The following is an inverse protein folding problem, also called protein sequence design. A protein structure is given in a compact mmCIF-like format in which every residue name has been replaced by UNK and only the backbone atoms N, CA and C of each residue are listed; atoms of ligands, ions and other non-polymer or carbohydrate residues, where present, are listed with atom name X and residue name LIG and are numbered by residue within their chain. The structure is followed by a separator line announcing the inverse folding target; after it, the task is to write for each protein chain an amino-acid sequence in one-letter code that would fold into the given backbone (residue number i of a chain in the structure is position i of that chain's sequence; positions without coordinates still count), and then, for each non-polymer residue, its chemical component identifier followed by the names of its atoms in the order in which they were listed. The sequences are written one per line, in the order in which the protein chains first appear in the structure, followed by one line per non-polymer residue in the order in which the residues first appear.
data_IF_404954648139
#
_entry.id   IF_404954648139
#
_cell.length_a   1.000
_cell.length_b   1.000
_cell.length_c   1.000
_cell.angle_alpha   90.00
_cell.angle_beta   90.00
_cell.angle_gamma   90.00
#
_symmetry.space_group_name_H-M   'P 1'
#
loop_
_entity.id
_entity.type
_entity.pdbx_description
1 polymer ?
#
# COMPACT_ATOMS: atom_id res chain seq x y z
N UNK A 1 2.84 5.24 1.70
CA UNK A 1 3.65 6.71 1.59
C UNK A 1 5.64 5.90 1.43
N UNK A 2 5.99 6.30 0.32
CA UNK A 2 7.31 6.41 0.49
C UNK A 2 8.60 6.82 1.29
N UNK A 3 9.39 5.65 1.66
CA UNK A 3 10.11 5.96 2.98
C UNK A 3 11.68 5.09 2.66
N UNK A 4 12.68 5.57 2.84
CA UNK A 4 13.94 5.03 2.89
C UNK A 4 14.30 4.51 4.00
N UNK A 5 14.46 3.57 4.40
CA UNK A 5 14.75 2.47 5.51
C UNK A 5 16.05 1.69 5.24
N UNK A 6 17.25 2.12 5.69
CA UNK A 6 18.53 1.39 6.04
C UNK A 6 18.64 1.61 4.41
N UNK A 7 18.61 2.68 3.29
CA UNK A 7 19.14 2.68 2.02
C UNK A 7 18.03 1.90 1.37
N UNK A 8 17.21 1.24 1.47
CA UNK A 8 16.47 0.93 0.57
C UNK A 8 15.01 1.82 0.57
N UNK A 9 14.37 2.10 -0.88
CA UNK A 9 13.02 2.50 -1.04
C UNK A 9 12.07 1.65 -1.17
N UNK A 10 10.90 2.03 -0.20
CA UNK A 10 9.83 1.14 0.26
C UNK A 10 8.63 2.10 0.26
N UNK A 11 7.44 1.51 0.08
CA UNK A 11 6.59 1.65 0.43
C UNK A 11 6.09 1.55 1.63
N UNK A 12 5.78 2.43 3.00
CA UNK A 12 4.93 1.92 4.34
C UNK A 12 3.72 2.64 4.67
N UNK A 13 2.87 1.96 5.07
CA UNK A 13 1.83 1.87 5.62
C UNK A 13 1.69 1.14 6.66
N UNK A 14 1.74 2.32 8.26
CA UNK A 14 1.40 1.84 9.18
C UNK A 14 0.63 2.67 10.26
N UNK A 15 0.23 1.65 10.63
CA UNK A 15 -1.15 2.25 12.01
C UNK A 15 -0.76 2.11 13.49
N UNK A 16 -0.82 3.03 13.74
CA UNK A 16 -0.92 2.53 15.19
C UNK A 16 -2.11 2.98 16.21
N UNK A 17 -2.40 2.18 17.10
CA UNK A 17 -3.37 2.25 17.95
C UNK A 17 -3.01 2.55 19.20
N UNK A 18 -3.79 2.29 20.31
CA UNK A 18 -3.46 2.28 21.86
C UNK A 18 -2.68 1.31 22.38
N UNK A 19 -2.80 0.06 22.09
CA UNK A 19 -1.43 -0.94 22.38
C UNK A 19 -1.92 -1.73 21.01
N UNK A 20 -2.00 -1.64 19.76
CA UNK A 20 -1.12 -2.11 18.76
C UNK A 20 -0.95 -1.74 17.54
N UNK A 21 -0.57 -2.31 16.95
CA UNK A 21 -0.25 -1.67 15.15
C UNK A 21 -0.06 -3.02 14.66
N UNK A 22 0.01 -1.71 13.00
CA UNK A 22 -0.07 -2.72 11.71
C UNK A 22 0.76 -2.10 10.98
N UNK A 23 2.07 -3.26 10.56
CA UNK A 23 3.04 -2.27 9.54
C UNK A 23 2.55 -2.84 8.19
N UNK A 24 2.63 -2.40 6.93
CA UNK A 24 2.85 -3.10 5.24
C UNK A 24 3.95 -2.19 4.56
N UNK A 25 4.80 -3.42 4.78
CA UNK A 25 5.81 -2.93 3.57
C UNK A 25 5.71 -3.69 2.15
N UNK A 26 6.21 -2.27 1.34
CA UNK A 26 6.12 -3.31 -0.22
C UNK A 26 7.55 -2.36 -0.88
N UNK A 27 8.41 -3.32 -1.49
CA UNK A 27 9.16 -2.90 -2.74
C UNK A 27 8.64 -2.99 -4.12
N UNK A 28 7.68 -3.29 -4.25
CA UNK A 28 6.83 -3.17 -5.33
C UNK A 28 6.66 -4.62 -5.71
N UNK A 29 7.63 -5.65 -5.87
CA UNK A 29 7.62 -7.21 -6.18
C UNK A 29 6.97 -7.45 -4.99
N UNK A 30 7.00 -7.33 -3.68
CA UNK A 30 6.38 -8.52 -2.40
C UNK A 30 5.81 -7.22 -1.77
N UNK A 31 5.40 -8.05 -0.21
CA UNK A 31 4.15 -7.39 0.20
C UNK A 31 4.96 -8.02 1.69
N UNK A 32 4.86 -7.31 2.70
CA UNK A 32 5.10 -8.01 4.30
C UNK A 32 4.50 -6.90 4.94
N UNK A 33 3.91 -8.22 6.00
CA UNK A 33 3.07 -7.19 6.86
C UNK A 33 3.27 -7.87 8.30
N UNK A 34 2.99 -7.06 9.65
CA UNK A 34 3.51 -7.40 10.82
C UNK A 34 2.14 -7.00 11.52
N UNK A 35 1.11 -7.73 11.99
CA UNK A 35 0.06 -7.21 13.57
C UNK A 35 0.68 -7.61 14.75
N UNK A 36 0.44 -6.35 15.55
CA UNK A 36 0.96 -6.90 16.58
C UNK A 36 0.08 -6.74 17.70
N UNK A 37 -0.74 -6.99 18.68
CA UNK A 37 -1.34 -6.70 19.92
C UNK A 37 -1.04 -6.96 20.99
N UNK A 38 -1.45 -6.24 22.09
CA UNK A 38 -0.69 -5.60 23.40
C UNK A 38 0.37 -7.16 24.52
N UNK A 39 -0.09 -7.97 24.03
CA UNK A 39 0.31 -8.86 25.15
C UNK A 39 2.11 -9.08 24.12
N UNK A 40 1.61 -9.52 22.83
CA UNK A 40 2.65 -9.46 22.03
C UNK A 40 3.75 -8.37 21.88
N UNK A 41 3.61 -7.18 21.93
CA UNK A 41 4.15 -6.21 22.28
C UNK A 41 4.93 -5.98 23.89
N UNK A 42 4.17 -6.62 24.44
CA UNK A 42 4.68 -6.55 26.47
C UNK A 42 6.07 -7.54 26.07
N UNK A 43 5.33 -9.03 25.97
CA UNK A 43 6.39 -10.08 25.42
C UNK A 43 8.02 -9.63 25.09
N UNK A 44 7.83 -8.73 23.28
CA UNK A 44 8.81 -8.69 22.42
C UNK A 44 9.46 -7.10 23.21
N UNK A 45 8.70 -6.68 24.10
CA UNK A 45 9.50 -5.47 24.49
C UNK A 45 10.42 -5.50 26.02
N UNK A 46 9.94 -6.48 26.82
CA UNK A 46 10.52 -7.65 27.83
C UNK A 46 12.01 -8.11 27.40
N UNK A 47 11.58 -8.80 26.11
CA UNK A 47 12.67 -9.78 25.46
C UNK A 47 13.86 -8.89 25.09
N UNK A 48 13.30 -7.67 24.02
CA UNK A 48 14.79 -6.83 23.74
C UNK A 48 15.42 -5.66 24.42
N UNK A 49 14.27 -5.49 25.84
CA UNK A 49 14.69 -4.46 26.51
C UNK A 49 14.80 -4.91 28.21
N UNK A 50 15.31 -5.59 28.03
CA UNK A 50 15.71 -6.42 29.61
C UNK A 50 15.84 -5.91 30.63
N UNK A 51 16.54 -4.51 30.73
CA UNK A 51 16.62 -3.32 31.61
C UNK A 51 15.42 -2.19 32.03
N UNK A 52 14.62 -2.33 31.03
CA UNK A 52 13.79 -1.19 30.80
C UNK A 52 12.56 -2.19 31.70
N UNK A 53 11.79 -1.43 32.59
CA UNK A 53 10.42 -1.54 33.54
C UNK A 53 9.46 -0.33 33.17
N UNK A 54 8.97 -0.67 32.33
CA UNK A 54 7.58 0.15 32.07
C UNK A 54 5.98 -0.62 32.00
N UNK A 55 5.13 0.21 32.51
CA UNK A 55 3.93 -0.42 32.00
C UNK A 55 4.06 -0.06 30.41
N UNK A 56 3.43 -1.38 29.82
CA UNK A 56 2.99 -1.53 28.23
C UNK A 56 2.38 -0.26 27.81
N UNK A 57 1.64 0.48 27.80
CA UNK A 57 1.00 1.61 27.59
C UNK A 57 2.08 2.49 27.51
N UNK A 58 3.16 3.37 28.59
CA UNK A 58 4.01 3.83 28.75
C UNK A 58 4.97 3.65 27.56
N UNK A 59 5.64 2.41 27.25
CA UNK A 59 6.31 2.02 26.47
C UNK A 59 5.58 2.31 25.12
N UNK A 60 4.56 1.69 24.49
CA UNK A 60 3.82 1.60 23.34
C UNK A 60 3.76 3.42 23.05
N UNK A 61 3.62 4.30 23.87
CA UNK A 61 3.38 5.66 23.46
C UNK A 61 4.89 5.52 22.82
N UNK A 62 5.96 6.05 23.74
CA UNK A 62 6.92 5.95 23.46
C UNK A 62 7.32 5.41 21.85
N UNK A 63 7.41 3.74 21.51
CA UNK A 63 7.36 3.31 20.27
C UNK A 63 7.00 4.15 19.34
N UNK A 64 5.17 4.06 19.82
CA UNK A 64 4.77 5.15 18.80
C UNK A 64 6.23 6.22 18.25
N UNK A 65 5.96 7.74 19.06
CA UNK A 65 6.92 9.03 18.77
C UNK A 65 7.91 8.45 17.95
N UNK A 66 8.76 7.17 18.46
CA UNK A 66 10.13 6.93 17.25
C UNK A 66 9.85 6.54 16.23
N UNK A 67 8.79 5.64 16.32
CA UNK A 67 8.73 4.80 15.19
C UNK A 67 7.54 5.39 14.08
N UNK A 68 6.90 6.33 14.17
CA UNK A 68 5.99 7.35 13.54
C UNK A 68 7.03 7.93 12.07
N UNK A 69 8.08 8.53 12.95
CA UNK A 69 8.85 9.14 11.65
C UNK A 69 9.68 8.30 10.78
N UNK A 70 9.64 7.10 11.25
CA UNK A 70 10.50 6.14 10.51
C UNK A 70 9.52 5.67 9.27
N UNK A 71 8.18 5.95 9.68
CA UNK A 71 7.08 5.24 8.50
C UNK A 71 6.27 6.40 7.51
N UNK A 72 7.07 7.95 7.94
CA UNK A 72 6.08 8.66 7.26
C UNK A 72 7.43 9.56 6.02
N UNK A 73 6.82 9.89 5.25
CA UNK A 73 7.60 10.68 4.17
C UNK A 73 8.37 11.73 4.19
N UNK A 74 9.69 11.54 4.58
CA UNK A 74 11.10 12.29 4.35
C UNK A 74 10.83 13.69 4.40
N UNK A 75 9.84 14.45 5.22
CA UNK A 75 10.02 15.73 5.94
C UNK A 75 11.96 16.10 6.51
N UNK A 76 13.02 16.71 5.29
CA UNK A 76 14.46 16.48 5.00
C UNK A 76 14.78 18.07 6.24
N UNK A 77 13.74 17.49 7.44
CA UNK A 77 14.80 18.87 8.35
C UNK A 77 14.25 18.52 9.92
N UNK A 78 14.40 17.25 10.01
CA UNK A 78 13.99 16.69 11.55
C UNK A 78 15.14 15.92 11.78
N UNK A 79 16.43 16.06 12.61
CA UNK A 79 17.15 15.10 13.20
C UNK A 79 16.30 13.59 14.00
N UNK A 80 16.30 12.36 13.38
CA UNK A 80 15.16 11.51 13.92
C UNK A 80 16.25 11.09 15.10
N UNK A 81 14.93 11.33 16.33
CA UNK A 81 16.03 10.56 17.44
C UNK A 81 16.15 9.38 17.39
N UNK A 82 15.91 8.26 16.60
CA UNK A 82 16.12 6.95 16.14
C UNK A 82 16.89 6.48 15.18
N UNK A 83 17.40 5.60 15.51
CA UNK A 83 18.41 4.73 13.85
C UNK A 83 17.65 3.77 13.25
N UNK A 84 17.56 3.76 12.39
CA UNK A 84 16.40 2.88 11.38
C UNK A 84 17.84 1.87 10.83
N UNK A 85 17.72 0.92 10.90
CA UNK A 85 18.10 -0.54 10.08
C UNK A 85 17.17 -0.82 9.56
N UNK A 86 17.83 -1.60 8.19
CA UNK A 86 16.73 -2.85 7.65
C UNK A 86 17.49 -4.00 7.54
N UNK A 87 16.84 -5.32 8.12
CA UNK A 87 17.65 -6.52 7.70
C UNK A 87 16.57 -7.38 6.99
N UNK A 88 16.77 -7.57 5.72
CA UNK A 88 16.36 -9.57 4.89
C UNK A 88 16.95 -10.16 5.25
N UNK A 89 15.82 -11.22 5.86
CA UNK A 89 16.40 -12.36 5.78
C UNK A 89 15.27 -13.38 5.25
N UNK A 90 15.94 -13.64 3.66
CA UNK A 90 15.07 -14.36 3.04
C UNK A 90 13.79 -13.70 2.63
N UNK A 91 13.06 -14.65 3.00
CA UNK A 91 11.37 -13.72 2.97
C UNK A 91 10.45 -13.02 3.93
N UNK A 92 11.58 -12.47 4.85
CA UNK A 92 11.47 -12.18 5.88
C UNK A 92 11.97 -10.84 6.20
N UNK A 93 11.17 -9.27 6.75
CA UNK A 93 11.81 -8.26 6.67
C UNK A 93 11.78 -7.86 7.75
N UNK A 94 12.63 -7.67 8.55
CA UNK A 94 13.09 -7.16 10.00
C UNK A 94 13.16 -5.73 9.95
N UNK A 95 12.76 -4.96 10.62
CA UNK A 95 13.59 -3.30 10.20
C UNK A 95 13.58 -3.18 11.90
N UNK A 96 14.90 -2.93 12.24
CA UNK A 96 15.25 -2.34 13.61
C UNK A 96 15.21 -0.72 13.59
N UNK A 97 15.10 -1.07 14.96
CA UNK A 97 14.48 0.72 15.56
C UNK A 97 15.43 0.63 16.41
N UNK A 98 16.01 1.88 16.45
CA UNK A 98 17.24 2.23 18.28
C UNK A 98 17.06 3.39 18.74
N UNK A 99 16.33 3.91 19.96
CA UNK A 99 16.13 5.29 20.23
C UNK A 99 16.36 5.17 21.75
N UNK A 100 17.03 6.48 22.67
CA UNK A 100 16.77 6.70 23.75
C UNK A 100 15.60 6.92 24.51
N UNK A 101 15.05 6.57 25.54
CA UNK A 101 14.12 6.83 26.43
C UNK A 101 14.69 7.07 27.98
N UNK A 102 14.68 8.57 28.36
CA UNK A 102 15.27 8.87 29.73
C UNK A 102 16.70 8.41 29.47
N UNK A 103 17.96 8.80 28.91
CA UNK A 103 18.57 7.97 29.12
C UNK A 103 19.21 6.73 29.25
N UNK A 104 18.36 5.73 28.57
CA UNK A 104 18.36 4.26 28.73
C UNK A 104 18.17 4.16 27.18
N UNK A 105 18.75 3.39 26.58
CA UNK A 105 19.02 2.44 25.14
C UNK A 105 17.41 1.81 25.07
N UNK A 106 16.68 2.07 24.13
CA UNK A 106 15.49 1.49 23.57
C UNK A 106 15.77 0.68 22.29
N UNK A 107 15.56 -0.31 22.32
CA UNK A 107 15.47 -1.11 20.85
C UNK A 107 13.95 -1.72 20.87
N UNK A 108 13.65 -1.58 19.21
CA UNK A 108 12.55 -2.50 18.56
C UNK A 108 13.01 -3.04 17.34
N UNK A 109 12.53 -4.23 16.96
CA UNK A 109 12.41 -5.04 16.08
C UNK A 109 10.80 -5.13 15.38
N UNK A 110 10.64 -4.92 14.32
CA UNK A 110 9.69 -4.98 13.56
C UNK A 110 9.22 -6.27 12.50
N UNK A 111 9.14 -7.59 13.12
CA UNK A 111 9.02 -8.86 11.75
C UNK A 111 8.15 -9.17 10.72
N UNK A 112 8.25 -8.39 10.18
CA UNK A 112 7.38 -8.48 9.11
C UNK A 112 7.30 -9.77 7.68
N UNK A 113 6.35 -10.38 7.93
CA UNK A 113 6.78 -11.65 7.31
C UNK A 113 5.97 -11.55 5.59
N UNK A 114 6.47 -12.04 4.96
CA UNK A 114 6.26 -11.52 3.43
C UNK A 114 5.20 -13.04 2.91
N UNK A 115 3.68 -12.13 2.67
CA UNK A 115 2.57 -13.01 2.12
C UNK A 115 2.79 -13.38 0.82
N UNK A 116 2.85 -14.76 0.73
CA UNK A 116 3.00 -15.42 -0.70
C UNK A 116 1.44 -14.60 -1.03
N UNK A 117 1.08 -13.92 -2.63
CA UNK A 117 0.27 -14.10 -2.98
C UNK A 117 0.18 -15.81 -3.66
N UNK A 118 -0.48 -16.53 -2.95
CA UNK A 118 -1.23 -17.48 -3.72
C UNK A 118 -2.34 -17.08 -4.73
N UNK A 119 -1.60 -17.03 -5.75
CA UNK A 119 -2.78 -16.72 -7.37
C UNK A 119 -2.61 -17.87 -7.39
N UNK A 120 -3.87 -18.70 -6.75
CA UNK A 120 -4.61 -19.69 -7.38
C UNK A 120 -4.78 -20.04 -9.02
N UNK A 121 -4.08 -20.10 -9.55
CA UNK A 121 -4.57 -20.45 -11.09
C UNK A 121 -5.66 -21.94 -11.08
N UNK A 122 -6.81 -20.79 -10.83
CA UNK A 122 -7.54 -22.18 -10.44
C UNK A 122 -8.49 -21.74 -11.90
N UNK A 123 -8.04 -21.43 -12.89
CA UNK A 123 -8.67 -21.47 -14.41
C UNK A 123 -7.67 -21.95 -15.57
N UNK A 124 -7.29 -23.61 -15.10
CA UNK A 124 -7.14 -24.29 -16.36
C UNK A 124 -7.17 -25.83 -15.88
N UNK A 125 -8.06 -26.76 -14.88
CA UNK A 125 -8.02 -28.15 -14.50
C UNK A 125 -9.04 -28.17 -13.50
N UNK A 126 -10.45 -27.99 -14.26
CA UNK A 126 -11.43 -28.88 -13.93
C UNK A 126 -12.16 -29.26 -15.05
N UNK A 127 -11.78 -30.01 -16.46
CA UNK A 127 -13.00 -30.55 -17.19
C UNK A 127 -11.85 -32.14 -17.61
N UNK A 128 -12.20 -32.56 -16.21
CA UNK A 128 -12.00 -34.14 -16.07
C UNK A 128 -12.92 -34.97 -15.32
N UNK A 129 -13.80 -35.41 -15.52
CA UNK A 129 -14.70 -36.54 -15.74
C UNK A 129 -15.13 -36.48 -14.21
N UNK A 130 -15.53 -35.75 -13.35
CA UNK A 130 -16.23 -36.55 -12.27
C UNK A 130 -17.42 -37.45 -12.73
N UNK A 131 -17.01 -38.45 -12.66
CA UNK A 131 -17.70 -39.94 -12.61
C UNK A 131 -18.20 -39.47 -10.94
N UNK A 132 -19.65 -39.73 -10.95
CA UNK A 132 -20.38 -39.67 -9.57
C UNK A 132 -19.52 -40.85 -8.81
N UNK A 133 -18.93 -40.23 -7.65
CA UNK A 133 -18.50 -41.39 -6.50
C UNK A 133 -19.46 -42.35 -6.10
N UNK A 134 -19.50 -43.57 -6.69
CA UNK A 134 -19.72 -44.53 -5.23
C UNK A 134 -20.21 -44.13 -3.90
N UNK A 135 -21.24 -44.21 -2.98
CA UNK A 135 -21.52 -44.06 -1.71
C UNK A 135 -20.38 -44.75 -1.02
N UNK A 136 -19.83 -43.78 -0.23
CA UNK A 136 -18.76 -43.78 0.53
C UNK A 136 -19.49 -43.36 2.09
N UNK A 137 -19.74 -44.70 2.95
CA UNK A 137 -20.37 -44.80 3.90
C UNK A 137 -19.09 -44.68 5.16
N UNK A 138 -19.08 -43.69 5.94
CA UNK A 138 -18.43 -43.58 7.24
C UNK A 138 -17.31 -42.87 6.98
N UNK A 139 -17.10 -41.90 7.09
CA UNK A 139 -15.67 -40.39 7.19
C UNK A 139 -16.64 -39.41 8.74
N UNK A 140 -15.73 -39.90 9.51
CA UNK A 140 -16.00 -38.94 10.67
C UNK A 140 -16.47 -37.17 10.47
N UNK A 141 -17.23 -36.60 10.68
CA UNK A 141 -17.38 -35.64 10.27
C UNK A 141 -16.49 -33.94 10.78
N UNK A 142 -15.56 -34.79 11.74
CA UNK A 142 -14.59 -33.62 12.51
C UNK A 142 -13.41 -33.16 12.24
N UNK A 143 -13.31 -33.32 10.64
CA UNK A 143 -11.51 -33.38 10.33
C UNK A 143 -12.31 -31.75 9.23
N UNK A 144 -13.63 -31.57 8.59
CA UNK A 144 -13.61 -30.46 7.69
C UNK A 144 -13.24 -29.16 8.43
N UNK A 145 -12.58 -29.03 9.46
CA UNK A 145 -11.70 -27.84 9.74
C UNK A 145 -10.67 -27.50 7.93
N UNK A 146 -11.48 -26.48 7.47
CA UNK A 146 -10.57 -26.05 6.32
C UNK A 146 -9.64 -24.93 6.99
N UNK A 147 -8.24 -25.37 6.58
CA UNK A 147 -7.52 -24.44 6.92
C UNK A 147 -7.73 -22.43 7.13
N UNK A 148 -7.16 -21.94 8.08
CA UNK A 148 -7.79 -20.95 7.92
C UNK A 148 -7.12 -20.09 6.26
N UNK A 149 -7.74 -19.87 5.43
CA UNK A 149 -7.09 -19.31 4.18
C UNK A 149 -5.80 -18.18 4.31
N UNK A 150 -5.19 -18.44 4.00
CA UNK A 150 -3.95 -17.06 4.23
C UNK A 150 -4.58 -15.65 3.90
N UNK A 151 -4.83 -15.29 5.04
CA UNK A 151 -5.11 -13.93 5.22
C UNK A 151 -4.52 -12.72 4.42
N UNK A 152 -3.02 -13.48 3.93
CA UNK A 152 -1.92 -12.81 2.69
C UNK A 152 -2.38 -12.14 1.45
N UNK A 153 -2.91 -13.32 1.05
CA UNK A 153 -3.32 -12.83 -0.40
C UNK A 153 -4.76 -11.49 -0.32
N UNK A 154 -5.60 -11.31 0.42
CA UNK A 154 -6.68 -10.75 0.72
C UNK A 154 -5.81 -9.17 0.93
N UNK A 155 -4.77 -8.71 1.73
CA UNK A 155 -4.35 -7.79 2.09
C UNK A 155 -3.32 -6.91 1.02
N UNK A 156 -2.93 -7.85 -0.10
CA UNK A 156 -2.64 -7.14 -0.86
C UNK A 156 -3.55 -7.03 -2.01
N UNK A 157 -5.00 -7.32 -2.06
CA UNK A 157 -5.92 -7.14 -2.79
C UNK A 157 -6.40 -5.81 -2.41
N UNK A 158 -6.63 -5.95 -1.04
CA UNK A 158 -7.41 -4.73 -0.42
C UNK A 158 -6.67 -3.82 0.16
N UNK A 159 -5.56 -3.66 -0.07
CA UNK A 159 -4.12 -2.17 0.53
C UNK A 159 -3.72 -1.77 -0.67
N UNK A 160 -3.71 -2.49 -2.14
CA UNK A 160 -3.03 -2.22 -2.95
C UNK A 160 -4.06 -2.13 -4.39
N UNK A 161 -4.41 -3.41 -4.64
CA UNK A 161 -4.94 -3.78 -6.09
C UNK A 161 -6.27 -3.18 -6.26
N UNK A 162 -7.49 -2.89 -5.44
CA UNK A 162 -8.76 -2.60 -5.24
C UNK A 162 -8.54 -1.06 -5.12
N UNK A 163 -7.69 -0.52 -4.07
CA UNK A 163 -7.54 1.29 -4.46
C UNK A 163 -7.22 1.70 -5.75
N UNK A 164 -5.91 1.07 -6.12
CA UNK A 164 -5.67 1.62 -7.57
C UNK A 164 -6.16 1.39 -8.73
N UNK A 165 -6.56 0.28 -8.79
CA UNK A 165 -8.14 0.30 -9.63
C UNK A 165 -9.08 1.59 -9.28
N UNK A 166 -9.68 1.63 -8.28
CA UNK A 166 -10.33 2.48 -8.00
C UNK A 166 -10.07 4.21 -8.84
N UNK A 167 -8.69 4.20 -7.91
CA UNK A 167 -8.21 5.37 -8.30
C UNK A 167 -7.52 5.66 -10.22
N UNK A 168 -7.55 4.61 -10.54
CA UNK A 168 -7.16 4.53 -12.01
C UNK A 168 -8.66 4.65 -12.76
N UNK A 169 -9.70 3.75 -12.49
CA UNK A 169 -11.37 4.40 -13.13
C UNK A 169 -11.69 6.02 -12.44
N UNK A 170 -11.22 6.34 -11.69
CA UNK A 170 -11.42 7.53 -11.23
C UNK A 170 -10.44 9.32 -11.78
N UNK A 171 -9.33 8.73 -12.46
CA UNK A 171 -8.64 9.32 -13.44
C UNK A 171 -9.53 9.49 -15.17
N UNK A 172 -9.91 8.07 -14.96
CA UNK A 172 -10.10 8.09 -16.31
C UNK A 172 -11.32 8.61 -16.94
N UNK A 173 -12.14 8.67 -15.93
CA UNK A 173 -13.46 9.63 -15.67
C UNK A 173 -13.12 10.92 -16.11
N UNK A 174 -11.76 11.49 -15.09
CA UNK A 174 -11.61 12.88 -15.12
C UNK A 174 -11.24 13.23 -16.54
N UNK A 175 -10.65 12.36 -16.81
CA UNK A 175 -9.76 12.88 -18.52
C UNK A 175 -10.96 12.59 -19.06
N UNK A 176 -11.81 12.07 -19.57
CA UNK A 176 -12.89 11.61 -20.41
C UNK A 176 -14.32 13.46 -20.06
N UNK A 177 -14.13 13.75 -18.75
CA UNK A 177 -14.96 15.18 -18.11
C UNK A 177 -13.91 16.40 -19.06
N UNK A 178 -13.07 16.28 -18.72
CA UNK A 178 -12.11 17.11 -19.26
C UNK A 178 -12.32 17.17 -20.43
N UNK A 179 -11.88 15.96 -21.46
CA UNK A 179 -12.28 16.51 -23.00
C UNK A 179 -13.42 16.81 -23.09
N UNK A 180 -14.27 16.51 -22.94
CA UNK A 180 -16.09 16.86 -23.02
C UNK A 180 -15.84 18.28 -22.58
N UNK A 181 -15.46 19.07 -21.45
CA UNK A 181 -15.51 20.17 -21.20
C UNK A 181 -15.08 21.39 -22.31
N UNK A 182 -13.66 20.63 -22.66
CA UNK A 182 -12.85 21.30 -23.40
C UNK A 182 -13.78 21.53 -25.10
N UNK A 183 -13.98 20.22 -25.57
CA UNK A 183 -15.17 20.31 -26.92
C UNK A 183 -16.05 21.46 -26.79
N UNK A 184 -16.53 21.42 -25.53
CA UNK A 184 -17.67 22.18 -25.28
C UNK A 184 -17.58 24.04 -25.51
N UNK A 185 -15.93 23.84 -25.25
CA UNK A 185 -15.47 25.29 -25.06
C UNK A 185 -14.90 25.75 -26.62
N UNK A 186 -14.56 24.49 -27.28
CA UNK A 186 -14.05 24.75 -28.61
C UNK A 186 -15.05 25.38 -29.38
N UNK A 187 -16.47 24.55 -29.38
CA UNK A 187 -17.68 24.68 -29.99
C UNK A 187 -18.05 26.20 -29.54
N UNK A 188 -18.13 26.78 -28.36
CA UNK A 188 -18.20 27.91 -27.98
C UNK A 188 -17.63 29.12 -28.77
N UNK A 189 -16.27 28.69 -29.03
CA UNK A 189 -15.25 29.50 -29.35
C UNK A 189 -15.31 29.71 -30.69
N UNK A 190 -16.16 28.53 -31.74
CA UNK A 190 -16.37 28.24 -32.97
C UNK A 190 -17.28 29.42 -33.17
N UNK A 191 -18.60 29.49 -32.11
CA UNK A 191 -19.68 29.64 -32.12
C UNK A 191 -19.49 31.75 -32.23
N UNK A 192 -18.39 31.69 -31.63
CA UNK A 192 -18.21 33.79 -31.26
C UNK A 192 -17.39 33.73 -32.75
N UNK A 193 -16.39 32.86 -33.42
CA UNK A 193 -15.99 33.51 -34.42
C UNK A 193 -16.91 33.12 -35.84
N UNK A 194 -17.69 32.28 -35.93
CA UNK A 194 -18.87 32.41 -36.85
C UNK A 194 -19.72 33.56 -36.65
N UNK A 195 -20.35 34.03 -35.44
CA UNK A 195 -21.07 35.58 -35.44
C UNK A 195 -19.87 36.27 -35.06
N UNK A 196 -18.89 36.52 -35.87
CA UNK A 196 -17.80 37.95 -36.51
C UNK A 196 -17.16 38.36 -35.16
N UNK A 197 -16.55 37.61 -34.15
CA UNK A 197 -16.24 37.88 -32.98
C UNK A 197 -14.63 38.15 -33.16
N UNK A 198 -13.78 39.58 -33.26
CA UNK A 198 -12.17 39.35 -33.35
C UNK A 198 -11.57 39.42 -32.29
N UNK A 199 -10.54 38.30 -31.73
CA UNK A 199 -9.62 38.61 -30.73
C UNK A 199 -9.02 39.82 -30.95
N UNK A 200 -8.96 40.80 -29.27
CA UNK A 200 -8.37 41.98 -29.49
C UNK A 200 -6.73 41.83 -29.11
N UNK A 201 -6.72 40.53 -28.91
CA UNK A 201 -5.21 39.90 -28.27
C UNK A 201 -4.80 38.68 -29.16
N UNK A 202 -3.85 39.16 -30.76
CA UNK A 202 -3.31 37.75 -31.51
C UNK A 202 -2.95 36.60 -30.92
N UNK A 203 -2.25 36.54 -29.72
CA UNK A 203 -1.22 35.42 -29.13
C UNK A 203 -2.77 34.45 -28.17
N UNK A 204 -3.92 34.52 -28.39
CA UNK A 204 -4.58 33.88 -27.47
C UNK A 204 -5.45 32.88 -28.69
N UNK A 205 -5.21 32.88 -29.22
CA UNK A 205 -5.88 31.66 -30.50
C UNK A 205 -4.87 30.05 -29.99
N UNK A 206 -5.96 29.65 -29.27
CA UNK A 206 -5.53 27.93 -28.59
C UNK A 206 -6.26 27.17 -29.94
N UNK A 207 -5.50 26.48 -30.76
CA UNK A 207 -5.87 25.41 -31.89
C UNK A 207 -6.82 24.06 -30.99
N UNK A 208 -8.21 23.84 -31.48
CA UNK A 208 -9.17 23.34 -30.97
C UNK A 208 -8.39 21.91 -30.44
N UNK A 209 -9.53 21.57 -29.62
CA UNK A 209 -9.25 20.21 -28.92
C UNK A 209 -9.09 19.04 -29.97
N UNK A 210 -8.17 18.12 -29.74
CA UNK A 210 -8.44 16.81 -30.39
C UNK A 210 -8.43 15.64 -29.50
N UNK A 211 -9.48 14.97 -29.04
CA UNK A 211 -9.65 13.65 -28.17
C UNK A 211 -8.75 12.58 -28.50
N UNK A 212 -8.94 12.47 -29.55
CA UNK A 212 -8.78 11.06 -30.30
C UNK A 212 -6.37 11.62 -30.59
N UNK A 213 -6.44 12.68 -30.93
CA UNK A 213 -4.38 12.67 -30.40
C UNK A 213 -4.05 13.22 -29.18
N UNK A 214 -5.03 13.22 -27.70
CA UNK A 214 -4.51 13.25 -26.17
C UNK A 214 -4.50 11.46 -26.06
N UNK A 215 -5.84 11.19 -26.46
CA UNK A 215 -5.54 9.15 -26.42
C UNK A 215 -4.60 8.77 -26.91
N UNK A 216 -3.80 9.21 -27.86
CA UNK A 216 -2.76 8.34 -28.71
C UNK A 216 -1.77 8.88 -28.00
N UNK A 217 -1.65 10.22 -27.47
CA UNK A 217 -0.72 10.50 -26.64
C UNK A 217 -0.23 9.85 -25.29
N UNK A 218 -1.45 9.47 -24.76
CA UNK A 218 -1.61 8.53 -23.39
C UNK A 218 -1.24 7.53 -23.48
N UNK A 219 -2.10 7.17 -24.73
CA UNK A 219 -1.98 4.62 -24.48
C UNK A 219 -0.26 4.78 -25.05
N UNK A 220 0.77 5.71 -25.97
CA UNK A 220 1.85 5.68 -26.05
C UNK A 220 2.49 5.61 -24.63
N UNK A 221 2.01 5.69 -23.81
CA UNK A 221 2.28 6.16 -22.55
C UNK A 221 2.58 5.13 -21.38
N UNK A 222 1.13 4.09 -21.91
CA UNK A 222 1.25 3.27 -20.60
C UNK A 222 1.64 2.05 -21.41
N UNK A 223 2.69 1.76 -22.22
CA UNK A 223 3.62 0.93 -22.68
C UNK A 223 4.94 0.62 -21.86
N UNK A 224 5.31 0.97 -20.85
CA UNK A 224 6.33 0.63 -19.86
C UNK A 224 6.18 -0.34 -18.61
#
# INVERSE_FOLDING_TARGET
MPVNIGGSDLLAKAWFGDTQYRVLLSDLSSVWEEEMNADDIQSRAQDLNKRLRAPTQAFFSHLCSVARPSFSSRDDDQTSAAHVALERHGDNLTVKLKSELAGLPFYWEFHCTTTPVAVRQRYRERVTLCQPPEPLTDLPESDWQLPPAPLAGHQVCRQLVRPLLAVSRVLQQQVEDLAALLARKDAEIQDYQENGAVLTRGNSRICGFDAYALVSVFSSLTLI
#
